data_IF_351996420752
#
_entry.id   IF_351996420752
#
_cell.length_a   1.000
_cell.length_b   1.000
_cell.length_c   1.000
_cell.angle_alpha   90.00
_cell.angle_beta   90.00
_cell.angle_gamma   90.00
#
_symmetry.space_group_name_H-M   'P 1'
#
loop_
_entity.id
_entity.type
_entity.pdbx_description
1 polymer ?
#
# COMPACT_ATOMS: atom_id res chain seq x y z
N UNK A 1 11.42 17.00 10.63
CA UNK A 1 10.77 15.68 11.53
C UNK A 1 11.84 15.85 12.25
N UNK A 2 13.07 15.13 11.84
CA UNK A 2 14.13 15.01 12.94
C UNK A 2 14.14 15.69 14.32
N UNK A 3 14.30 16.76 13.62
CA UNK A 3 14.61 17.98 14.45
C UNK A 3 13.57 17.85 16.04
N UNK A 4 11.96 17.80 14.97
CA UNK A 4 11.03 17.36 16.30
C UNK A 4 11.18 16.50 17.22
N UNK A 5 10.98 15.15 16.35
CA UNK A 5 11.37 14.10 17.20
C UNK A 5 13.05 13.91 18.08
N UNK A 6 13.82 14.64 17.49
CA UNK A 6 14.89 14.80 18.95
C UNK A 6 14.71 15.83 20.06
N UNK A 7 13.69 16.76 19.54
CA UNK A 7 13.71 17.78 20.80
C UNK A 7 12.04 17.22 21.66
N UNK A 8 11.98 16.51 21.12
CA UNK A 8 10.66 15.38 21.91
C UNK A 8 11.19 14.27 22.51
N UNK A 9 12.08 13.99 21.94
CA UNK A 9 13.19 12.98 23.25
C UNK A 9 13.80 13.46 24.60
N UNK A 10 14.95 14.31 23.59
CA UNK A 10 15.10 14.91 24.91
C UNK A 10 14.47 15.84 25.86
N UNK A 11 13.42 16.76 25.65
CA UNK A 11 12.60 16.67 26.80
C UNK A 11 12.12 15.15 27.61
N UNK A 12 11.51 14.03 27.14
CA UNK A 12 11.26 13.24 27.83
C UNK A 12 12.11 12.59 28.13
N UNK A 13 13.67 12.91 27.65
CA UNK A 13 14.94 12.12 28.59
C UNK A 13 15.28 13.38 29.77
N UNK A 14 14.87 14.22 30.02
CA UNK A 14 15.11 15.32 30.80
C UNK A 14 16.44 15.68 30.35
N UNK A 15 16.71 15.76 29.30
CA UNK A 15 17.81 16.36 28.62
C UNK A 15 18.35 18.36 28.24
N UNK A 16 16.73 18.55 28.47
CA UNK A 16 16.50 19.90 28.31
C UNK A 16 16.86 20.57 29.77
N UNK A 17 17.10 19.84 30.54
CA UNK A 17 17.32 20.51 32.25
C UNK A 17 18.73 20.43 32.01
N UNK A 18 19.01 21.43 31.46
CA UNK A 18 20.67 21.75 31.70
C UNK A 18 20.73 22.48 33.32
N UNK A 19 21.23 21.62 34.06
CA UNK A 19 22.02 22.33 34.96
C UNK A 19 23.23 23.91 35.11
N UNK A 20 22.84 24.50 35.21
CA UNK A 20 24.41 25.57 35.36
C UNK A 20 24.11 25.40 36.93
N UNK A 21 25.61 25.35 37.06
CA UNK A 21 26.24 25.49 38.24
C UNK A 21 25.82 26.48 39.44
N UNK A 22 24.95 27.37 39.64
CA UNK A 22 24.68 28.58 39.87
C UNK A 22 23.31 28.48 40.32
N UNK A 23 22.79 27.70 40.72
CA UNK A 23 21.58 28.73 42.09
C UNK A 23 20.01 28.88 41.74
N UNK A 24 19.77 29.38 39.82
CA UNK A 24 18.91 29.48 39.61
C UNK A 24 18.48 28.59 38.82
N UNK A 25 16.85 28.01 38.51
CA UNK A 25 16.37 27.67 38.10
C UNK A 25 15.74 28.26 36.85
N UNK A 26 15.71 28.45 35.46
CA UNK A 26 15.11 29.66 34.59
C UNK A 26 14.44 27.77 34.29
N UNK A 27 13.43 27.34 34.74
CA UNK A 27 12.83 26.49 34.08
C UNK A 27 11.25 27.22 33.15
N UNK A 28 12.39 27.01 31.83
CA UNK A 28 11.57 27.60 30.92
C UNK A 28 11.31 26.19 30.02
N UNK A 29 10.96 25.26 30.97
CA UNK A 29 10.74 23.59 30.41
C UNK A 29 9.08 23.66 29.70
N UNK A 30 8.94 23.71 28.45
CA UNK A 30 7.73 24.05 27.60
C UNK A 30 7.11 22.41 27.97
N UNK A 31 6.56 22.75 29.40
CA UNK A 31 5.69 21.62 29.55
C UNK A 31 5.15 20.68 28.32
N UNK A 32 5.52 20.05 27.37
CA UNK A 32 4.95 19.05 26.67
C UNK A 32 3.23 18.26 26.84
N UNK A 33 2.49 18.73 26.68
CA UNK A 33 1.29 18.25 27.36
C UNK A 33 1.04 16.72 26.61
N UNK A 34 0.16 15.85 27.12
CA UNK A 34 0.02 14.32 26.28
C UNK A 34 -0.66 14.28 25.38
N UNK A 35 -1.06 15.47 24.99
CA UNK A 35 -2.10 15.63 23.47
C UNK A 35 -0.63 16.33 22.90
N UNK A 36 -0.11 17.21 23.19
CA UNK A 36 1.42 17.59 22.15
C UNK A 36 1.78 16.25 22.26
N UNK A 37 2.18 15.05 23.24
CA UNK A 37 2.97 14.04 22.64
C UNK A 37 2.09 13.03 21.68
N UNK A 38 0.92 13.02 21.91
CA UNK A 38 0.11 12.00 20.89
C UNK A 38 0.37 13.10 19.86
N UNK A 39 0.08 14.24 19.51
CA UNK A 39 0.15 14.79 17.85
C UNK A 39 1.50 14.65 17.34
N UNK A 40 2.70 15.09 18.09
CA UNK A 40 3.70 14.75 17.52
C UNK A 40 4.26 13.28 17.33
N UNK A 41 3.73 12.63 18.08
CA UNK A 41 3.84 10.92 17.67
C UNK A 41 3.21 10.72 15.83
N UNK A 42 1.81 11.48 15.98
CA UNK A 42 1.21 11.09 14.93
C UNK A 42 1.74 11.69 13.48
N UNK A 43 2.00 13.36 13.48
CA UNK A 43 2.96 14.03 12.53
C UNK A 43 4.55 13.41 12.23
N UNK A 44 4.87 12.62 13.31
CA UNK A 44 5.93 11.58 12.81
C UNK A 44 5.99 10.39 12.06
N UNK A 45 4.81 9.60 13.24
CA UNK A 45 4.41 8.62 12.06
C UNK A 45 3.99 8.89 10.12
N UNK A 46 3.01 10.11 10.34
CA UNK A 46 2.75 10.59 9.17
C UNK A 46 4.12 10.94 7.97
N UNK A 47 5.18 11.10 8.53
CA UNK A 47 6.21 11.47 8.13
C UNK A 47 7.27 10.27 7.43
N UNK A 48 7.07 9.14 8.42
CA UNK A 48 7.68 8.01 8.04
C UNK A 48 6.89 6.95 7.10
N UNK A 49 5.12 7.32 7.36
CA UNK A 49 4.34 6.96 5.89
C UNK A 49 4.91 7.70 4.91
N UNK A 50 5.01 8.87 4.63
CA UNK A 50 5.31 9.53 3.23
C UNK A 50 6.31 9.19 2.68
N UNK A 51 7.80 8.59 3.60
CA UNK A 51 9.13 9.34 3.15
C UNK A 51 9.27 7.49 2.88
N UNK A 52 8.39 6.45 3.52
CA UNK A 52 8.37 5.14 3.05
C UNK A 52 7.62 4.68 1.70
N UNK A 53 6.57 5.23 1.03
CA UNK A 53 5.58 5.03 0.31
C UNK A 53 6.76 5.72 -1.16
N UNK A 54 7.29 6.63 -0.34
CA UNK A 54 7.71 7.61 -1.61
C UNK A 54 8.97 7.29 -1.92
N UNK A 55 9.88 6.93 -1.50
CA UNK A 55 11.06 6.12 -1.40
C UNK A 55 10.93 4.88 -2.30
N UNK A 56 9.60 4.33 -2.02
CA UNK A 56 9.51 2.52 -2.55
C UNK A 56 9.22 3.28 -4.20
N UNK A 57 8.02 4.17 -4.27
CA UNK A 57 7.68 4.52 -5.31
C UNK A 57 8.80 4.65 -6.45
N UNK A 58 9.23 6.05 -6.00
CA UNK A 58 10.45 7.04 -6.47
C UNK A 58 12.20 6.17 -6.66
N UNK A 59 11.92 4.90 -6.43
CA UNK A 59 13.21 3.70 -6.08
C UNK A 59 14.38 4.32 -5.33
N UNK A 60 14.26 5.73 -4.40
CA UNK A 60 15.20 6.07 -3.71
C UNK A 60 15.63 5.69 -2.61
N UNK A 61 16.94 5.67 -1.67
CA UNK A 61 16.65 5.59 -0.19
C UNK A 61 16.25 5.68 0.61
N UNK A 62 15.49 4.94 1.51
CA UNK A 62 14.71 5.51 2.59
C UNK A 62 15.64 6.86 3.70
N UNK A 63 15.14 8.01 3.73
CA UNK A 63 15.67 9.15 4.97
C UNK A 63 15.58 8.67 6.19
N UNK A 64 14.17 8.27 6.56
CA UNK A 64 14.00 7.70 8.19
C UNK A 64 14.65 6.81 8.16
N UNK A 65 15.41 6.22 8.60
CA UNK A 65 16.09 5.10 9.25
C UNK A 65 15.25 3.88 10.10
N UNK A 66 15.64 2.84 10.09
CA UNK A 66 14.75 2.13 10.58
C UNK A 66 15.09 2.09 12.24
N UNK A 67 15.85 2.52 12.84
CA UNK A 67 16.07 2.66 14.21
C UNK A 67 15.46 3.72 14.98
N UNK A 68 15.04 4.43 13.80
CA UNK A 68 14.28 5.63 14.24
C UNK A 68 12.84 5.33 14.25
N UNK A 69 12.64 4.62 13.47
CA UNK A 69 11.14 4.01 13.36
C UNK A 69 10.28 3.20 13.83
N UNK A 70 11.15 2.32 14.18
CA UNK A 70 10.52 0.94 15.16
C UNK A 70 9.75 2.03 16.50
N UNK A 71 8.43 1.53 16.62
CA UNK A 71 7.23 1.61 17.71
C UNK A 71 8.19 1.33 19.04
N UNK A 72 8.66 2.18 19.74
CA UNK A 72 8.67 1.86 21.03
C UNK A 72 6.99 1.27 21.80
N UNK A 73 7.06 0.32 21.78
CA UNK A 73 5.50 -0.36 22.73
C UNK A 73 5.30 1.14 23.74
N UNK A 74 4.01 1.31 23.81
CA UNK A 74 3.86 2.08 24.85
C UNK A 74 4.09 1.86 26.50
N UNK A 75 4.24 0.45 26.65
CA UNK A 75 4.95 -0.21 27.65
C UNK A 75 6.55 -0.72 27.89
N UNK A 76 7.63 -0.36 27.04
CA UNK A 76 8.49 -0.75 27.09
C UNK A 76 9.18 0.35 27.78
N UNK A 77 9.88 0.00 29.20
CA UNK A 77 10.89 0.79 29.59
C UNK A 77 12.45 1.07 28.50
N UNK A 78 12.81 1.89 28.49
CA UNK A 78 14.38 1.78 27.62
C UNK A 78 15.57 0.69 28.05
N UNK A 79 15.67 -0.46 27.18
CA UNK A 79 16.72 -1.04 27.69
C UNK A 79 17.92 -0.68 27.90
N UNK A 80 18.29 -1.14 29.40
CA UNK A 80 19.47 -1.49 30.08
C UNK A 80 20.88 -0.95 28.74
N UNK A 81 21.13 0.16 29.30
CA UNK A 81 22.26 -0.30 28.46
C UNK A 81 23.62 -1.45 28.30
N UNK A 82 23.36 -2.33 27.04
CA UNK A 82 23.84 -3.50 27.20
C UNK A 82 23.16 -4.31 26.38
N UNK A 83 22.05 -4.68 25.79
CA UNK A 83 21.88 -5.99 25.21
C UNK A 83 21.42 -5.36 23.32
N UNK A 84 22.70 -5.12 22.85
CA UNK A 84 22.17 -5.08 21.38
C UNK A 84 22.71 -6.21 20.64
N UNK A 85 21.54 -7.01 20.36
CA UNK A 85 21.44 -8.47 19.61
C UNK A 85 22.34 -7.72 18.52
N UNK A 86 23.53 -8.01 18.11
CA UNK A 86 24.60 -7.69 16.92
C UNK A 86 23.81 -8.55 15.59
N UNK A 87 22.57 -9.82 15.83
CA UNK A 87 22.54 -10.50 14.73
C UNK A 87 20.77 -9.29 13.86
N UNK A 88 19.99 -8.18 14.90
CA UNK A 88 18.77 -7.53 14.13
C UNK A 88 19.44 -7.19 12.89
N UNK A 89 18.89 -7.25 11.76
CA UNK A 89 18.78 -7.04 10.30
C UNK A 89 18.74 -5.48 10.06
N UNK A 90 18.63 -4.01 11.65
CA UNK A 90 18.35 -3.02 10.99
C UNK A 90 17.11 -2.74 11.30
N UNK A 91 16.19 -3.89 10.28
CA UNK A 91 14.88 -3.63 9.72
C UNK A 91 13.92 -3.64 10.49
N UNK A 92 12.90 -2.97 10.13
CA UNK A 92 11.46 -2.68 11.10
C UNK A 92 11.51 -4.67 11.57
N UNK A 93 10.83 -4.76 12.27
CA UNK A 93 10.68 -5.94 13.51
C UNK A 93 8.61 -5.92 12.56
N UNK A 94 8.49 -7.41 12.01
CA UNK A 94 6.87 -7.20 11.44
C UNK A 94 6.21 -7.45 12.94
N UNK A 95 6.61 -8.29 13.86
CA UNK A 95 5.90 -8.45 15.39
C UNK A 95 5.10 -6.83 16.14
N UNK A 96 6.13 -6.17 15.46
CA UNK A 96 6.19 -4.78 15.94
C UNK A 96 5.03 -3.67 15.64
N UNK A 97 4.04 -4.55 14.04
CA UNK A 97 3.03 -3.76 13.59
C UNK A 97 2.28 -4.66 13.38
N UNK A 98 2.46 -5.66 13.44
CA UNK A 98 1.60 -7.15 13.14
C UNK A 98 1.98 -7.92 14.69
N UNK A 99 0.94 -7.56 15.80
CA UNK A 99 0.43 -8.24 16.73
C UNK A 99 -0.11 -9.91 17.31
N UNK A 100 -0.03 -10.37 15.20
CA UNK A 100 -0.64 -11.50 15.56
C UNK A 100 0.21 -12.57 15.05
N UNK A 101 -0.32 -13.73 14.52
CA UNK A 101 0.56 -15.12 14.36
C UNK A 101 0.34 -14.95 12.65
N UNK A 102 1.77 -14.52 11.72
CA UNK A 102 1.50 -14.21 10.32
C UNK A 102 1.44 -15.81 9.76
N UNK A 103 1.37 -16.61 10.25
CA UNK A 103 1.08 -18.64 9.90
C UNK A 103 -0.59 -18.71 10.08
N UNK A 104 -0.83 -18.27 10.94
CA UNK A 104 -2.17 -17.86 11.60
C UNK A 104 -3.08 -17.14 12.15
N UNK A 105 -3.18 -16.23 11.49
CA UNK A 105 -3.95 -15.21 12.50
C UNK A 105 -4.72 -15.27 12.92
N UNK A 106 -5.49 -14.34 14.04
CA UNK A 106 -6.38 -14.34 14.75
C UNK A 106 -7.81 -14.72 13.91
N UNK A 107 -9.42 -13.93 14.93
CA UNK A 107 -10.41 -13.79 14.64
C UNK A 107 -10.79 -13.46 12.83
N UNK A 108 -11.27 -13.84 11.94
CA UNK A 108 -11.36 -13.34 10.41
C UNK A 108 -12.68 -12.51 10.86
N UNK A 109 -12.39 -11.19 10.52
CA UNK A 109 -13.39 -10.23 9.82
C UNK A 109 -13.78 -10.50 8.51
N UNK A 110 -15.75 -10.53 8.68
CA UNK A 110 -16.67 -10.45 7.59
C UNK A 110 -17.32 -9.95 7.58
N UNK A 111 -18.08 -9.64 6.62
CA UNK A 111 -18.92 -8.43 6.34
C UNK A 111 -20.09 -9.25 6.54
N UNK A 112 -21.58 -8.30 6.79
CA UNK A 112 -21.87 -7.31 7.36
C UNK A 112 -21.16 -7.31 8.93
N UNK A 113 -20.50 -6.50 9.04
CA UNK A 113 -20.16 -6.22 10.62
C UNK A 113 -20.73 -4.76 11.68
N UNK A 114 -20.65 -4.31 12.72
CA UNK A 114 -20.87 -3.09 12.87
C UNK A 114 -20.36 -1.84 12.23
N UNK A 115 -19.99 -1.08 12.39
CA UNK A 115 -19.34 0.21 11.76
C UNK A 115 -18.37 0.57 12.73
N UNK A 116 -18.36 0.15 13.88
CA UNK A 116 -16.45 0.38 14.89
C UNK A 116 -15.77 -0.76 14.54
N UNK A 117 -16.37 -2.19 14.03
CA UNK A 117 -15.65 -3.14 13.59
C UNK A 117 -14.70 -3.03 12.31
N UNK A 118 -15.25 -2.46 11.53
CA UNK A 118 -15.32 -2.13 9.97
C UNK A 118 -14.26 -0.94 9.99
N UNK A 119 -14.65 -0.01 10.95
CA UNK A 119 -13.54 1.27 11.13
C UNK A 119 -11.99 0.98 11.94
N UNK A 120 -12.19 -0.13 12.88
CA UNK A 120 -10.85 -0.40 13.46
C UNK A 120 -10.41 -1.50 12.42
N UNK A 121 -10.65 -2.43 12.13
CA UNK A 121 -10.00 -3.52 10.88
C UNK A 121 -9.07 -2.36 9.67
N UNK A 122 -10.17 -1.20 9.48
CA UNK A 122 -9.72 -0.72 8.33
C UNK A 122 -8.44 0.08 8.35
N UNK A 123 -8.31 0.73 9.90
CA UNK A 123 -7.61 1.60 10.66
C UNK A 123 -6.20 0.45 11.42
N UNK A 124 -6.50 -0.95 11.45
CA UNK A 124 -5.36 -1.82 11.73
C UNK A 124 -4.73 -2.17 10.38
N UNK A 125 -5.64 -1.85 9.24
CA UNK A 125 -4.67 -2.19 7.87
C UNK A 125 -3.77 -1.57 7.30
N UNK A 126 -3.89 0.08 7.83
CA UNK A 126 -2.95 0.91 7.70
C UNK A 126 -1.95 0.79 7.41
N UNK A 127 -1.24 0.04 9.20
CA UNK A 127 0.66 0.53 9.27
C UNK A 127 0.79 -1.09 8.35
N UNK A 128 -0.17 -2.28 8.06
CA UNK A 128 0.56 -2.93 7.31
C UNK A 128 1.08 -2.89 6.25
N UNK A 129 -0.19 -2.18 4.92
CA UNK A 129 0.20 -1.47 3.81
C UNK A 129 1.75 -0.84 3.78
N UNK A 130 1.85 -0.03 4.92
CA UNK A 130 2.96 0.89 5.15
C UNK A 130 4.25 -0.29 4.77
N UNK A 131 4.10 -0.63 6.05
CA UNK A 131 5.28 -2.21 5.85
C UNK A 131 5.32 -2.85 4.61
N UNK A 132 4.64 -3.53 4.05
CA UNK A 132 4.87 -3.74 2.53
C UNK A 132 5.46 -3.05 1.80
N UNK A 133 5.19 -1.65 1.75
CA UNK A 133 6.43 -0.67 1.06
C UNK A 133 8.02 -0.37 1.46
N UNK A 134 7.72 -0.73 2.77
CA UNK A 134 9.46 -0.48 3.22
C UNK A 134 9.69 -1.82 3.09
N UNK A 135 9.27 -3.17 2.86
CA UNK A 135 9.86 -4.06 2.57
C UNK A 135 10.39 -4.01 1.22
N UNK A 136 9.39 -3.66 0.41
CA UNK A 136 9.74 -3.25 -1.07
C UNK A 136 11.00 -2.66 -1.15
N UNK A 137 10.96 -0.95 -0.37
CA UNK A 137 12.22 -0.45 -0.25
C UNK A 137 14.04 -0.87 0.14
N UNK A 138 13.14 -2.30 0.71
CA UNK A 138 14.83 -3.06 1.22
C UNK A 138 15.02 -3.59 0.19
N UNK A 139 14.11 -4.39 -0.55
CA UNK A 139 14.36 -5.35 -1.70
C UNK A 139 15.07 -4.67 -2.96
N UNK A 140 14.35 -3.37 -3.27
CA UNK A 140 15.22 -2.06 -4.53
C UNK A 140 16.33 -2.38 -3.74
N UNK A 141 16.71 -1.58 -2.58
CA UNK A 141 17.72 -1.14 -1.64
C UNK A 141 18.85 -2.17 -1.87
N UNK A 142 18.71 -3.40 -1.51
CA UNK A 142 19.55 -4.04 -1.48
C UNK A 142 20.46 -4.65 -3.11
N UNK A 143 19.02 -4.48 -4.45
CA UNK A 143 19.41 -4.65 -5.17
C UNK A 143 20.42 -3.61 -6.31
N UNK A 144 19.97 -2.51 -5.72
CA UNK A 144 20.74 -1.10 -6.18
C UNK A 144 22.25 -1.14 -5.60
N UNK A 145 22.24 -2.10 -4.66
CA UNK A 145 23.66 -2.45 -3.80
C UNK A 145 24.44 -3.51 -4.52
N UNK A 146 23.94 -4.15 -5.33
CA UNK A 146 24.16 -5.51 -6.03
C UNK A 146 24.40 -6.69 -5.53
N UNK A 147 23.39 -6.76 -4.22
CA UNK A 147 23.42 -7.62 -3.45
C UNK A 147 22.19 -8.92 -4.00
N UNK A 148 22.73 -9.85 -4.07
CA UNK A 148 22.36 -11.26 -4.17
C UNK A 148 22.58 -12.25 -3.32
N UNK A 149 21.69 -13.50 -3.84
CA UNK A 149 22.20 -14.58 -2.77
C UNK A 149 20.63 -14.94 -1.53
N UNK A 150 21.26 -15.39 -0.55
CA UNK A 150 20.67 -15.52 0.52
C UNK A 150 20.24 -13.83 1.25
N UNK A 151 20.96 -13.15 0.90
CA UNK A 151 20.62 -11.68 1.67
C UNK A 151 19.26 -11.14 0.98
N UNK A 152 18.73 -11.25 -0.37
CA UNK A 152 17.80 -11.10 -0.96
C UNK A 152 17.13 -11.98 -1.07
N UNK A 153 17.09 -13.56 -0.84
CA UNK A 153 15.98 -14.33 -0.42
C UNK A 153 15.71 -14.29 0.86
N UNK A 154 16.20 -13.78 2.04
CA UNK A 154 15.34 -13.24 3.02
C UNK A 154 14.40 -12.37 2.68
N UNK A 155 14.85 -11.29 2.10
CA UNK A 155 13.99 -9.85 2.10
C UNK A 155 13.18 -10.38 0.95
N UNK A 156 12.84 -11.23 0.43
CA UNK A 156 11.82 -11.82 -0.56
C UNK A 156 10.51 -12.49 0.41
N UNK A 157 11.29 -13.65 1.24
CA UNK A 157 10.58 -14.39 2.15
C UNK A 157 10.03 -13.24 3.04
N UNK A 158 10.41 -12.15 3.55
CA UNK A 158 10.18 -11.87 5.12
C UNK A 158 9.39 -10.66 4.13
N UNK A 159 8.89 -9.87 3.25
CA UNK A 159 7.87 -9.27 2.35
C UNK A 159 6.59 -10.26 1.34
N UNK A 160 7.04 -11.52 1.64
CA UNK A 160 6.16 -12.81 1.24
C UNK A 160 5.39 -12.78 2.29
N UNK A 161 5.77 -13.21 3.66
CA UNK A 161 5.04 -12.88 4.62
C UNK A 161 3.70 -12.09 4.87
N UNK A 162 4.49 -10.94 5.06
CA UNK A 162 3.95 -9.67 5.13
C UNK A 162 2.69 -9.60 4.01
N UNK A 163 2.87 -10.22 2.85
CA UNK A 163 1.79 -9.97 1.90
C UNK A 163 0.74 -11.36 2.14
N UNK A 164 0.95 -12.40 2.56
CA UNK A 164 0.42 -13.55 3.17
C UNK A 164 -0.38 -13.38 4.29
N UNK A 165 0.22 -12.38 5.06
CA UNK A 165 -0.71 -11.98 6.20
C UNK A 165 -2.11 -11.49 5.75
N UNK A 166 -1.53 -10.10 5.19
CA UNK A 166 -2.92 -9.72 4.50
C UNK A 166 -3.89 -10.29 3.62
N UNK A 167 -3.67 -11.36 3.01
CA UNK A 167 -4.48 -11.87 2.58
C UNK A 167 -5.25 -12.69 2.91
N UNK A 168 -4.27 -13.29 4.34
CA UNK A 168 -5.22 -13.95 5.56
C UNK A 168 -6.39 -12.92 6.48
N UNK A 169 -5.93 -12.18 6.59
CA UNK A 169 -6.82 -11.25 7.33
C UNK A 169 -7.61 -10.07 7.08
N UNK A 170 -6.92 -9.67 6.32
CA UNK A 170 -7.61 -8.20 5.82
C UNK A 170 -7.93 -8.49 3.97
N UNK A 171 -7.55 -9.03 3.09
CA UNK A 171 -7.98 -9.40 2.14
C UNK A 171 -9.42 -9.83 1.82
N UNK A 172 -9.60 -10.92 2.66
CA UNK A 172 -11.05 -11.73 2.22
C UNK A 172 -12.25 -10.23 2.70
N UNK A 173 -11.81 -9.81 3.97
CA UNK A 173 -12.84 -8.49 4.40
C UNK A 173 -12.68 -7.73 3.34
N UNK A 174 -11.71 -6.59 2.37
CA UNK A 174 -11.70 -5.81 1.86
C UNK A 174 -12.86 -6.39 0.29
N UNK A 175 -12.06 -7.58 -0.25
CA UNK A 175 -12.63 -8.22 -1.24
C UNK A 175 -14.39 -7.92 -0.74
N UNK A 176 -15.00 -8.08 0.65
CA UNK A 176 -16.34 -8.00 0.72
C UNK A 176 -16.79 -6.91 0.76
N UNK A 177 -16.05 -5.77 1.39
CA UNK A 177 -16.36 -4.72 1.12
C UNK A 177 -16.88 -3.87 -0.05
N UNK A 178 -15.73 -4.21 -1.34
CA UNK A 178 -16.19 -3.80 -2.77
C UNK A 178 -17.41 -4.01 -3.34
N UNK A 179 -17.38 -6.05 -2.65
CA UNK A 179 -18.48 -6.66 -3.42
C UNK A 179 -20.12 -5.94 -2.65
N UNK A 180 -19.95 -5.03 -1.87
CA UNK A 180 -21.14 -4.97 -0.93
C UNK A 180 -20.77 -3.09 -0.95
N UNK A 181 -20.05 -2.69 -1.68
CA UNK A 181 -19.94 -1.55 -1.83
C UNK A 181 -20.84 -0.50 -1.58
N UNK A 182 -21.58 -0.56 -2.33
CA UNK A 182 -23.35 0.36 -1.62
C UNK A 182 -24.04 0.27 -0.71
N UNK A 183 -23.36 -0.64 0.63
CA UNK A 183 -24.33 -1.19 1.69
C UNK A 183 -23.11 -0.21 2.80
N UNK A 184 -22.09 -0.55 2.00
CA UNK A 184 -21.02 0.69 2.99
C UNK A 184 -20.79 1.48 3.77
N UNK A 185 -20.72 1.72 4.53
CA UNK A 185 -20.91 3.81 5.08
C UNK A 185 -19.63 4.42 4.49
N UNK A 186 -20.28 5.41 3.65
CA UNK A 186 -19.27 6.22 2.74
C UNK A 186 -17.81 6.86 3.42
N UNK A 187 -17.51 6.63 4.80
CA UNK A 187 -16.38 7.26 5.65
C UNK A 187 -15.42 5.86 5.47
N UNK A 188 -16.07 4.36 5.82
CA UNK A 188 -15.68 3.51 5.73
C UNK A 188 -14.99 3.10 3.76
N UNK A 189 -15.94 3.57 3.13
CA UNK A 189 -15.95 3.42 1.42
C UNK A 189 -14.27 4.53 1.44
N UNK A 190 -14.50 5.69 1.26
CA UNK A 190 -13.15 6.51 1.27
C UNK A 190 -12.19 6.02 1.72
N UNK A 191 -11.80 5.52 2.86
CA UNK A 191 -10.62 4.71 3.36
C UNK A 191 -10.16 3.66 3.05
N UNK A 192 -10.90 2.39 2.93
CA UNK A 192 -10.59 1.18 2.77
C UNK A 192 -10.37 1.53 1.14
N UNK A 193 -10.68 1.90 0.17
CA UNK A 193 -10.42 2.40 -1.24
C UNK A 193 -8.66 3.18 -1.40
N UNK A 194 -8.65 3.40 -0.15
CA UNK A 194 -7.02 4.59 -0.45
C UNK A 194 -6.01 3.26 0.60
N UNK A 195 -6.44 2.75 1.11
CA UNK A 195 -5.63 1.50 1.39
C UNK A 195 -5.74 0.27 0.61
N UNK A 196 -6.61 0.03 0.00
CA UNK A 196 -6.48 -1.15 -1.00
C UNK A 196 -5.70 -0.73 -2.32
N UNK A 197 -6.04 -0.12 -2.65
CA UNK A 197 -5.31 0.59 -4.20
C UNK A 197 -3.73 0.79 -3.74
N UNK A 198 -3.71 1.26 -2.73
CA UNK A 198 -1.88 1.07 -2.22
C UNK A 198 -1.43 -0.10 -2.16
N UNK A 199 -2.04 -1.07 -1.10
CA UNK A 199 -1.67 -1.99 -0.95
C UNK A 199 -1.50 -3.09 -2.57
N UNK A 200 -2.51 -2.78 -3.23
CA UNK A 200 -2.26 -3.73 -4.31
C UNK A 200 -1.30 -3.23 -5.63
N UNK A 201 -0.58 -1.51 -5.16
CA UNK A 201 0.14 -1.23 -6.00
C UNK A 201 1.35 -2.26 -5.71
N UNK A 202 1.88 -1.41 -4.13
CA UNK A 202 3.19 -2.73 -4.01
C UNK A 202 3.17 -3.79 -4.03
N UNK A 203 2.09 -4.41 -4.05
CA UNK A 203 2.09 -6.13 -4.13
C UNK A 203 2.32 -6.15 -5.84
N UNK A 204 1.75 -5.01 -6.77
CA UNK A 204 2.87 -4.81 -8.22
C UNK A 204 3.92 -5.14 -8.27
N UNK A 205 4.64 -4.05 -7.26
CA UNK A 205 5.89 -3.41 -7.09
C UNK A 205 6.56 -4.94 -7.02
N UNK A 206 6.37 -5.73 -5.87
CA UNK A 206 6.62 -6.70 -5.13
C UNK A 206 6.84 -7.86 -6.61
N UNK A 207 6.08 -7.85 -6.92
CA UNK A 207 6.03 -8.87 -8.15
C UNK A 207 7.25 -8.71 -9.56
N UNK A 208 6.88 -7.57 -9.66
CA UNK A 208 7.77 -6.80 -10.62
C UNK A 208 9.82 -7.23 -9.97
N UNK A 209 9.74 -6.92 -8.92
CA UNK A 209 11.45 -6.99 -8.10
C UNK A 209 11.45 -8.87 -8.01
N UNK A 210 10.59 -9.21 -7.67
CA UNK A 210 10.34 -11.11 -7.61
C UNK A 210 11.12 -11.56 -9.35
N UNK A 211 10.04 -11.25 -10.32
CA UNK A 211 10.40 -11.32 -11.39
C UNK A 211 12.08 -10.88 -12.20
N UNK A 212 12.17 -9.35 -11.48
CA UNK A 212 13.95 -9.09 -12.38
C UNK A 212 15.00 -9.95 -11.10
N UNK A 213 14.64 -10.41 -9.75
CA UNK A 213 15.53 -11.33 -9.06
C UNK A 213 15.20 -13.00 -9.70
N UNK A 214 14.69 -13.09 -10.46
CA UNK A 214 14.42 -14.65 -11.05
C UNK A 214 15.22 -14.78 -12.31
N UNK A 215 14.98 -13.67 -13.26
CA UNK A 215 15.43 -13.30 -14.53
C UNK A 215 16.62 -13.07 -14.45
N UNK A 216 16.85 -12.78 -13.64
CA UNK A 216 18.62 -12.09 -13.54
C UNK A 216 19.46 -13.29 -12.84
N UNK A 217 18.82 -14.18 -12.27
CA UNK A 217 19.46 -14.91 -11.50
C UNK A 217 20.17 -14.33 -9.47
N UNK A 218 19.37 -13.38 -9.78
CA UNK A 218 19.98 -12.89 -8.20
C UNK A 218 19.61 -13.18 -7.14
N UNK A 219 18.89 -14.67 -6.59
CA UNK A 219 18.19 -15.40 -5.43
C UNK A 219 19.02 -16.46 -5.50
N UNK A 220 18.84 -17.87 -4.96
CA UNK A 220 19.05 -18.69 -4.54
C UNK A 220 18.79 -19.66 -5.12
N UNK A 221 20.03 -20.74 -6.44
CA UNK A 221 18.89 -21.70 -7.20
C UNK A 221 18.03 -22.16 -6.88
N UNK A 222 18.09 -22.71 -5.81
CA UNK A 222 16.79 -23.83 -5.59
C UNK A 222 15.54 -23.25 -4.69
N UNK A 223 15.93 -21.68 -4.27
CA UNK A 223 14.44 -20.66 -4.27
C UNK A 223 14.09 -20.30 -5.49
N UNK A 224 14.56 -19.97 -6.26
CA UNK A 224 14.67 -19.26 -7.44
C UNK A 224 13.14 -20.45 -8.00
N UNK A 225 14.10 -21.65 -8.02
CA UNK A 225 13.57 -22.77 -8.78
C UNK A 225 11.94 -23.53 -8.26
N UNK A 226 11.66 -22.97 -7.32
CA UNK A 226 10.61 -23.42 -6.82
C UNK A 226 9.90 -22.25 -6.41
N UNK A 227 10.09 -20.97 -6.42
CA UNK A 227 9.25 -19.44 -6.59
C UNK A 227 9.07 -19.32 -7.94
N UNK A 228 9.61 -19.50 -8.86
CA UNK A 228 9.14 -20.06 -10.75
C UNK A 228 8.41 -20.99 -10.85
N UNK A 229 8.27 -22.34 -10.48
CA UNK A 229 7.66 -23.24 -10.88
C UNK A 229 5.91 -23.17 -9.94
N UNK A 230 6.37 -22.40 -8.81
CA UNK A 230 5.07 -22.00 -8.18
C UNK A 230 4.58 -20.47 -9.11
N UNK A 231 4.87 -19.78 -9.81
CA UNK A 231 4.63 -18.90 -10.54
C UNK A 231 3.94 -17.57 -9.58
N UNK A 232 4.68 -17.96 -8.65
CA UNK A 232 4.17 -16.44 -7.42
C UNK A 232 4.16 -15.16 -8.30
N UNK A 233 5.09 -14.47 -8.62
CA UNK A 233 4.80 -13.32 -8.92
C UNK A 233 3.99 -12.86 -10.11
N UNK A 234 3.28 -14.00 -11.09
CA UNK A 234 2.22 -14.13 -11.66
C UNK A 234 0.96 -14.18 -11.01
N UNK A 235 1.34 -14.99 -9.87
CA UNK A 235 -0.17 -14.98 -9.06
C UNK A 235 -0.34 -13.69 -8.02
N UNK A 236 0.37 -13.04 -7.78
CA UNK A 236 0.49 -11.79 -7.38
C UNK A 236 0.03 -10.54 -8.00
N UNK A 237 0.96 -10.69 -9.02
CA UNK A 237 0.59 -9.78 -10.18
C UNK A 237 -1.53 -9.74 -10.59
N UNK A 238 -1.60 -11.04 -10.97
CA UNK A 238 -2.95 -11.59 -11.49
C UNK A 238 -3.89 -11.11 -10.54
N UNK A 239 -3.73 -11.64 -9.37
CA UNK A 239 -4.52 -11.61 -8.09
C UNK A 239 -5.02 -9.88 -7.93
N UNK A 240 -3.69 -8.91 -7.98
CA UNK A 240 -3.81 -7.52 -7.77
C UNK A 240 -4.25 -6.81 -9.13
N UNK A 241 -4.27 -7.17 -9.78
CA UNK A 241 -4.80 -6.39 -11.22
C UNK A 241 -6.15 -6.52 -11.05
N UNK A 242 -7.31 -7.67 -10.64
CA UNK A 242 -8.25 -8.09 -10.84
C UNK A 242 -8.58 -7.01 -9.47
N UNK A 243 -7.97 -7.08 -8.57
CA UNK A 243 -8.71 -6.15 -7.34
C UNK A 243 -8.66 -4.77 -7.39
N UNK A 244 -7.73 -4.55 -8.48
CA UNK A 244 -7.84 -3.08 -8.72
C UNK A 244 -8.64 -2.65 -9.45
N UNK A 245 -8.72 -3.24 -10.52
CA UNK A 245 -10.26 -2.89 -11.59
C UNK A 245 -11.33 -3.03 -10.88
N UNK A 246 -11.74 -4.48 -10.19
CA UNK A 246 -12.96 -4.21 -9.13
C UNK A 246 -13.16 -3.26 -8.01
N UNK A 247 -12.08 -2.68 -7.71
CA UNK A 247 -11.67 -1.68 -6.88
C UNK A 247 -12.29 -0.20 -7.86
N UNK A 248 -11.80 0.02 -9.33
CA UNK A 248 -12.13 1.21 -10.12
C UNK A 248 -13.07 0.92 -10.30
N UNK A 249 -14.16 0.14 -10.73
CA UNK A 249 -15.34 -0.49 -11.08
C UNK A 249 -16.70 0.37 -10.05
N UNK A 250 -16.10 0.10 -8.82
CA UNK A 250 -16.99 0.25 -7.82
C UNK A 250 -16.99 1.74 -7.42
N UNK A 251 -15.40 2.05 -7.36
CA UNK A 251 -14.96 4.12 -6.75
C UNK A 251 -15.10 4.75 -7.86
N UNK A 252 -15.79 4.19 -8.96
CA UNK A 252 -15.87 5.18 -10.20
C UNK A 252 -17.53 5.16 -10.22
N UNK A 253 -18.26 6.37 -10.07
CA UNK A 253 -19.64 6.47 -10.18
C UNK A 253 -20.57 6.16 -11.77
N UNK A 254 -21.25 5.36 -11.84
CA UNK A 254 -21.60 5.05 -13.21
C UNK A 254 -21.91 6.34 -13.85
N UNK A 255 -21.15 6.79 -15.48
CA UNK A 255 -21.24 7.84 -15.87
C UNK A 255 -22.50 8.85 -15.87
N UNK A 256 -21.94 9.86 -15.64
CA UNK A 256 -23.30 11.21 -16.19
C UNK A 256 -23.85 11.37 -17.08
N UNK A 257 -23.31 10.56 -18.38
CA UNK A 257 -24.10 10.64 -19.57
C UNK A 257 -25.34 10.01 -20.01
N UNK A 258 -25.96 9.38 -18.63
CA UNK A 258 -26.96 8.60 -18.39
C UNK A 258 -28.29 9.39 -17.64
N UNK A 259 -28.07 10.45 -17.76
CA UNK A 259 -29.27 11.61 -17.14
C UNK A 259 -29.48 10.67 -15.82
N UNK A 260 -28.73 10.64 -15.01
CA UNK A 260 -29.39 9.73 -13.54
C UNK A 260 -29.20 10.99 -13.00
N UNK A 261 -30.24 11.20 -11.81
CA UNK A 261 -30.10 12.02 -10.46
C UNK A 261 -28.85 11.46 -9.59
N UNK A 262 -28.20 12.53 -9.53
CA UNK A 262 -27.18 12.97 -8.30
C UNK A 262 -27.17 11.69 -7.40
N UNK A 263 -26.13 10.82 -7.37
CA UNK A 263 -26.33 10.36 -5.60
C UNK A 263 -26.78 11.71 -4.80
N UNK A 264 -27.56 10.45 -3.72
CA UNK A 264 -27.94 11.31 -2.55
C UNK A 264 -26.48 12.34 -2.13
N UNK A 265 -26.26 13.04 -2.28
CA UNK A 265 -25.51 14.27 -1.60
C UNK A 265 -25.53 14.38 -0.16
N UNK A 266 -23.81 13.25 0.21
CA UNK A 266 -24.26 13.38 2.03
C UNK A 266 -23.57 14.93 2.57
N UNK A 267 -24.60 15.85 3.15
CA UNK A 267 -24.56 17.19 3.53
C UNK A 267 -23.38 17.09 4.37
N UNK A 268 -23.06 16.24 5.11
CA UNK A 268 -22.05 16.75 5.73
C UNK A 268 -20.34 16.17 5.35
N UNK A 269 -20.78 16.08 3.89
CA UNK A 269 -19.01 14.80 3.57
C UNK A 269 -18.75 16.34 2.56
N UNK A 270 -17.18 16.26 2.22
CA UNK A 270 -16.37 17.11 1.15
C UNK A 270 -16.65 16.75 0.31
N UNK A 271 -16.68 18.05 -0.73
CA UNK A 271 -17.46 17.23 -2.24
C UNK A 271 -17.07 16.55 -2.83
N UNK A 272 -15.25 16.27 -3.09
CA UNK A 272 -14.58 15.06 -3.48
C UNK A 272 -15.08 13.62 -2.87
N UNK A 273 -15.84 13.40 -1.93
CA UNK A 273 -16.53 12.25 -1.47
C UNK A 273 -18.32 12.01 -2.25
N UNK A 274 -18.37 13.02 -2.36
CA UNK A 274 -19.72 12.91 -3.50
C UNK A 274 -19.64 12.38 -5.03
N UNK A 275 -18.05 13.02 -5.34
CA UNK A 275 -17.88 13.17 -7.18
C UNK A 275 -17.04 11.49 -7.00
N UNK A 276 -16.89 10.71 -5.98
CA UNK A 276 -16.39 9.56 -6.31
C UNK A 276 -14.73 9.28 -5.22
N UNK A 277 -15.00 7.89 -4.77
CA UNK A 277 -14.07 7.58 -3.34
C UNK A 277 -12.23 8.31 -3.68
N UNK A 278 -12.07 7.84 -4.98
CA UNK A 278 -11.02 7.85 -5.31
C UNK A 278 -10.06 8.89 -5.33
N UNK A 279 -11.20 10.43 -5.42
CA UNK A 279 -10.88 11.80 -5.45
C UNK A 279 -10.61 12.14 -4.02
N UNK A 280 -10.53 11.48 -2.77
CA UNK A 280 -10.79 11.77 -1.69
C UNK A 280 -9.10 11.43 -1.02
N UNK A 281 -7.86 10.91 -2.17
CA UNK A 281 -6.80 10.63 -1.90
C UNK A 281 -5.94 11.68 -1.91
N UNK A 282 -5.42 12.54 -0.91
CA UNK A 282 -4.51 13.52 -0.66
C UNK A 282 -3.25 13.19 -1.77
N UNK A 283 -2.65 11.80 -2.44
CA UNK A 283 -1.44 11.82 -2.70
C UNK A 283 -2.13 11.00 -3.69
N UNK A 284 -2.89 11.72 -4.80
CA UNK A 284 -3.30 11.07 -6.16
C UNK A 284 -2.81 10.28 -7.35
N UNK A 285 -1.47 10.31 -6.99
CA UNK A 285 -0.09 10.09 -7.84
C UNK A 285 -0.31 8.04 -7.66
N UNK A 286 -0.49 8.08 -6.24
CA UNK A 286 -0.45 6.42 -6.23
C UNK A 286 -1.42 5.39 -6.54
N UNK A 287 -2.72 6.36 -6.71
CA UNK A 287 -3.86 5.87 -7.66
C UNK A 287 -3.71 6.24 -9.19
N UNK A 288 -3.07 6.61 -9.71
CA UNK A 288 -2.68 6.99 -11.22
C UNK A 288 -1.61 6.12 -11.27
N UNK A 289 -0.91 5.73 -10.67
CA UNK A 289 0.70 4.40 -11.31
C UNK A 289 -0.13 3.02 -10.82
N UNK A 290 -1.08 3.14 -9.32
CA UNK A 290 -1.92 1.71 -9.59
C UNK A 290 -2.90 1.55 -11.06
N UNK A 291 -3.38 2.22 -11.35
CA UNK A 291 -4.53 2.01 -12.17
C UNK A 291 -4.19 1.83 -13.60
N UNK A 292 -2.87 2.57 -13.88
CA UNK A 292 -1.99 2.80 -15.06
C UNK A 292 -1.14 1.12 -15.32
N UNK A 293 -0.73 0.77 -14.15
CA UNK A 293 -0.24 -0.71 -14.27
C UNK A 293 -0.71 -1.61 -14.20
N UNK A 294 -2.28 -1.64 -13.85
CA UNK A 294 -3.47 -3.02 -14.10
C UNK A 294 -3.48 -2.44 -15.01
N UNK A 295 -3.84 -1.77 -15.96
CA UNK A 295 -4.27 -1.48 -17.40
C UNK A 295 -3.46 -1.93 -18.12
N UNK A 296 -2.10 -1.51 -18.40
CA UNK A 296 -0.63 -1.63 -19.12
C UNK A 296 -0.87 -3.20 -19.14
N UNK A 297 -1.50 -4.39 -17.98
CA UNK A 297 -1.61 -5.48 -17.77
C UNK A 297 -2.13 -6.22 -18.31
N UNK A 298 -3.03 -5.70 -17.44
CA UNK A 298 -4.83 -6.03 -18.68
C UNK A 298 -4.98 -6.17 -20.33
N UNK A 299 -4.24 -4.83 -20.74
CA UNK A 299 -4.32 -4.93 -22.07
C UNK A 299 -3.40 -6.00 -22.82
N UNK A 300 -2.27 -6.16 -22.05
CA UNK A 300 -1.17 -7.33 -22.37
C UNK A 300 -1.80 -8.59 -22.10
N UNK A 301 -2.54 -8.84 -20.88
CA UNK A 301 -3.41 -10.29 -21.02
C UNK A 301 -4.56 -10.22 -22.24
N UNK A 302 -5.23 -9.34 -22.56
CA UNK A 302 -5.89 -9.79 -23.69
C UNK A 302 -5.12 -9.01 -25.39
N UNK A 303 -4.04 -8.61 -25.48
CA UNK A 303 -3.40 -9.02 -26.77
C UNK A 303 -3.02 -10.05 -26.80
N UNK A 304 -2.34 -10.84 -25.80
CA UNK A 304 -1.94 -12.14 -25.72
C UNK A 304 -2.90 -13.35 -26.23
N UNK A 305 -4.40 -13.00 -25.57
CA UNK A 305 -5.52 -13.79 -25.24
C UNK A 305 -5.88 -13.52 -27.53
N UNK A 306 -5.98 -12.28 -27.22
CA UNK A 306 -6.51 -12.45 -29.18
C UNK A 306 -5.10 -13.00 -30.12
N UNK A 307 -3.76 -13.06 -29.90
CA UNK A 307 -3.08 -13.60 -30.47
C UNK A 307 -2.91 -15.21 -30.23
N UNK A 308 -3.28 -15.95 -28.97
CA UNK A 308 -3.22 -17.22 -28.89
C UNK A 308 -4.95 -17.87 -29.05
N UNK A 309 -5.60 -16.91 -29.17
CA UNK A 309 -7.30 -17.41 -29.24
C UNK A 309 -7.43 -17.45 -31.16
N UNK A 310 -6.84 -16.75 -31.96
CA UNK A 310 -7.16 -17.14 -33.18
C UNK A 310 -5.98 -17.97 -33.59
N UNK A 311 -5.65 -19.27 -32.82
CA UNK A 311 -5.06 -20.69 -33.11
C UNK A 311 -6.18 -21.19 -32.88
N UNK A 312 -7.31 -20.78 -31.87
CA UNK A 312 -7.69 -22.40 -31.20
C UNK A 312 -8.78 -21.79 -30.96
N UNK A 313 -10.79 -22.53 -31.16
CA UNK A 313 -11.17 -22.33 -31.88
C UNK A 313 -12.37 -22.42 -30.04
N UNK A 314 -12.97 -20.88 -29.43
CA UNK A 314 -13.83 -20.72 -28.76
C UNK A 314 -13.59 -20.16 -27.29
N UNK A 315 -12.98 -20.76 -26.55
CA UNK A 315 -12.32 -20.27 -24.93
C UNK A 315 -11.69 -19.04 -24.92
N UNK A 316 -10.82 -18.31 -25.61
CA UNK A 316 -10.16 -17.57 -25.83
C UNK A 316 -10.46 -16.13 -25.55
N UNK A 317 -11.93 -16.24 -26.45
CA UNK A 317 -12.90 -14.98 -26.24
C UNK A 317 -12.95 -14.60 -24.94
N UNK A 318 -13.68 -15.27 -24.39
CA UNK A 318 -14.20 -14.41 -22.71
C UNK A 318 -13.04 -14.09 -21.81
N UNK A 319 -11.60 -14.50 -22.22
CA UNK A 319 -10.69 -14.02 -21.32
C UNK A 319 -9.84 -12.94 -21.69
N UNK A 320 -9.97 -12.67 -23.10
CA UNK A 320 -10.19 -11.55 -24.15
C UNK A 320 -10.78 -10.49 -23.48
N UNK A 321 -12.20 -10.72 -23.75
CA UNK A 321 -13.27 -9.33 -23.31
C UNK A 321 -12.78 -9.45 -21.89
N UNK A 322 -12.79 -10.07 -20.76
CA UNK A 322 -12.77 -10.20 -19.61
C UNK A 322 -11.70 -9.16 -19.08
N UNK A 323 -10.33 -9.36 -19.83
CA UNK A 323 -9.32 -8.58 -19.43
C UNK A 323 -9.43 -7.28 -20.27
N UNK A 324 -10.24 -7.61 -21.39
CA UNK A 324 -10.25 -5.35 -21.70
C UNK A 324 -11.34 -4.84 -20.96
N UNK A 325 -12.73 -5.47 -20.68
CA UNK A 325 -13.80 -4.97 -19.70
C UNK A 325 -13.18 -4.83 -18.41
N UNK A 326 -12.28 -5.25 -17.66
CA UNK A 326 -11.25 -4.89 -16.74
C UNK A 326 -9.85 -3.65 -16.57
N UNK A 327 -9.53 -4.17 -17.67
CA UNK A 327 -8.91 -2.67 -18.20
C UNK A 327 -9.88 -1.62 -18.45
N UNK A 328 -10.48 -1.59 -18.98
CA UNK A 328 -11.33 -0.37 -18.92
C UNK A 328 -12.16 0.36 -17.73
N UNK A 329 -12.33 -0.59 -16.64
CA UNK A 329 -12.84 0.04 -15.55
C UNK A 329 -11.54 0.53 -14.84
N UNK A 330 -10.32 -0.04 -14.96
CA UNK A 330 -9.39 0.76 -14.76
C UNK A 330 -9.04 2.68 -15.20
N UNK A 331 -9.03 2.34 -16.84
CA UNK A 331 -8.94 3.71 -17.08
C UNK A 331 -10.30 4.83 -16.92
N UNK A 332 -11.44 4.13 -16.87
CA UNK A 332 -12.31 4.56 -16.02
C UNK A 332 -12.10 5.73 -14.79
N UNK A 333 -11.20 4.79 -14.13
CA UNK A 333 -10.77 5.47 -12.80
C UNK A 333 -9.56 6.87 -13.20
N UNK A 334 -9.09 6.37 -13.86
CA UNK A 334 -7.71 7.38 -14.57
C UNK A 334 -8.24 8.42 -15.01
N UNK A 335 -9.48 8.09 -15.54
CA UNK A 335 -10.31 9.71 -16.28
C UNK A 335 -10.64 10.67 -15.38
N UNK A 336 -11.74 9.97 -14.35
CA UNK A 336 -12.12 10.48 -13.31
C UNK A 336 -10.53 11.26 -12.62
N UNK A 337 -9.81 10.88 -11.98
CA UNK A 337 -8.57 11.32 -11.21
C UNK A 337 -8.00 12.43 -12.69
N UNK A 338 -8.41 12.34 -13.41
CA UNK A 338 -8.28 13.47 -14.89
C UNK A 338 -8.66 14.39 -14.15
N UNK A 339 -9.79 14.96 -13.63
CA UNK A 339 -10.17 15.92 -12.76
C UNK A 339 -9.25 16.49 -11.77
N UNK A 340 -8.56 15.89 -11.14
CA UNK A 340 -7.70 16.82 -10.18
C UNK A 340 -5.95 16.30 -11.02
N UNK A 341 -5.66 15.80 -12.00
CA UNK A 341 -4.22 15.18 -12.30
C UNK A 341 -4.33 15.41 -14.01
N UNK A 342 -3.64 16.23 -14.12
CA UNK A 342 -3.80 15.91 -16.34
C UNK A 342 -3.02 15.22 -16.52
N UNK A 343 -1.55 14.62 -15.49
CA UNK A 343 -1.07 12.96 -15.56
C UNK A 343 -1.75 12.17 -15.85
N UNK A 344 -3.03 11.52 -15.20
CA UNK A 344 -3.84 10.90 -15.14
C UNK A 344 -4.76 10.88 -16.53
N UNK A 345 -5.37 12.38 -16.82
CA UNK A 345 -5.87 11.93 -17.71
C UNK A 345 -5.03 11.83 -19.45
N UNK A 346 -3.76 12.89 -19.49
CA UNK A 346 -3.20 11.87 -20.26
C UNK A 346 -2.49 10.35 -20.58
N UNK A 347 -2.88 9.92 -19.45
CA UNK A 347 -2.61 7.84 -19.15
C UNK A 347 -4.01 7.73 -19.64
N UNK A 348 -4.92 8.42 -19.24
CA UNK A 348 -6.28 7.35 -19.85
C UNK A 348 -6.09 7.77 -21.05
N UNK A 349 -5.88 8.66 -22.02
CA UNK A 349 -5.82 9.06 -23.28
C UNK A 349 -5.12 7.91 -24.21
N UNK A 350 -3.84 7.39 -23.46
CA UNK A 350 -2.88 6.49 -24.08
C UNK A 350 -3.42 5.61 -24.16
N UNK A 351 -3.86 4.89 -22.83
CA UNK A 351 -4.33 3.91 -22.79
C UNK A 351 -6.26 3.51 -23.32
N UNK A 352 -7.03 4.49 -23.69
CA UNK A 352 -7.93 3.90 -24.27
C UNK A 352 -7.63 3.70 -25.92
N UNK A 353 -6.59 4.74 -26.26
CA UNK A 353 -6.24 4.44 -27.78
C UNK A 353 -5.86 2.94 -28.07
N UNK A 354 -5.26 2.60 -26.45
CA UNK A 354 -4.59 1.24 -26.66
C UNK A 354 -6.04 0.20 -26.83
N UNK A 355 -6.71 0.23 -25.83
CA UNK A 355 -7.65 -0.36 -25.78
C UNK A 355 -8.56 -0.46 -27.21
N UNK A 356 -8.93 0.75 -27.45
CA UNK A 356 -9.86 0.72 -29.39
C UNK A 356 -9.16 -0.15 -30.07
N UNK A 357 -7.15 -0.34 -30.03
CA UNK A 357 -6.83 -0.51 -30.69
C UNK A 357 -6.72 -2.03 -30.94
N UNK A 358 -7.03 -2.94 -29.97
CA UNK A 358 -7.37 -4.43 -29.67
C UNK A 358 -8.90 -4.67 -29.66
N UNK A 359 -9.37 -3.74 -29.99
CA UNK A 359 -11.22 -4.05 -30.49
C UNK A 359 -11.45 -3.89 -32.40
N UNK A 360 -10.39 -3.67 -32.87
CA UNK A 360 -10.31 -3.37 -34.33
C UNK A 360 -9.51 -5.04 -35.07
#
# INVERSE_FOLDING_TARGET
MHALKYRYDSVRRGLDSSTNGHGKKTANTVSISSEDKSTIGLLYWLAVMFDTVSSSMNERPLVVADEECQHSSPQEEPPAAGEQDETSSGRWKIDVFIQDDLEAPGELLHWPCSYEAAAEAVTKSAPVKVLLFRHVSYLQNILRKGGRGQKVEEIIRSTTSVYRYWNMTYGSFFRELVQNFDAVPPRIQSWFVCISAHWHLAALMLADLVEFVDGNNLGTGTVVRSRVNSKMASRIRESSVRELSDLASVATPPNEESGNIPGPQLPDFHHAVNEGTILTEPWTMILIRAFSKASVILLGEADESLRYGRATLGHNNEEFRESLERAEECIKGLWLLGKKSDMARKIAEVLSVASDGLRR
#
